data_IF_140064765970
#
_entry.id   IF_140064765970
#
_cell.length_a   1.000
_cell.length_b   1.000
_cell.length_c   1.000
_cell.angle_alpha   90.00
_cell.angle_beta   90.00
_cell.angle_gamma   90.00
#
_symmetry.space_group_name_H-M   'P 1'
#
loop_
_entity.id
_entity.type
_entity.pdbx_description
1 polymer ?
#
# COMPACT_ATOMS: atom_id res chain seq x y z
N UNK A 1 38.49 45.54 45.94
CA UNK A 1 37.40 47.05 46.24
C UNK A 1 35.74 46.53 44.88
N UNK A 2 34.34 46.68 45.63
CA UNK A 2 33.26 46.38 45.69
C UNK A 2 32.72 47.23 44.01
N UNK A 3 32.01 46.55 43.14
CA UNK A 3 31.10 46.97 42.37
C UNK A 3 30.43 45.77 41.59
N UNK A 4 29.84 45.06 42.20
CA UNK A 4 28.29 44.46 42.42
C UNK A 4 27.46 44.93 41.54
N UNK A 5 27.10 44.57 40.44
CA UNK A 5 25.59 44.94 39.75
C UNK A 5 24.54 43.43 39.69
N UNK A 6 23.56 43.84 40.05
CA UNK A 6 22.73 42.96 40.37
C UNK A 6 21.83 42.08 39.19
N UNK A 7 21.74 41.44 39.07
CA UNK A 7 20.91 40.67 38.14
C UNK A 7 19.75 40.01 38.68
N UNK A 8 18.73 40.97 38.25
CA UNK A 8 17.43 40.34 39.16
C UNK A 8 17.09 39.56 39.40
N UNK A 9 16.77 38.64 40.54
CA UNK A 9 15.90 37.55 40.98
C UNK A 9 14.78 38.05 40.77
N UNK A 10 13.81 38.20 40.20
CA UNK A 10 11.76 37.94 40.44
C UNK A 10 11.30 37.41 39.28
N UNK A 11 10.40 36.76 39.85
CA UNK A 11 8.88 36.54 38.96
C UNK A 11 8.94 35.97 37.45
N UNK A 12 8.19 35.22 37.32
CA UNK A 12 6.91 34.28 38.19
C UNK A 12 6.83 32.97 37.70
N UNK A 13 6.62 32.00 38.64
CA UNK A 13 5.78 30.63 38.21
C UNK A 13 4.53 31.24 37.53
N UNK A 14 3.87 30.79 36.55
CA UNK A 14 2.27 30.72 36.20
C UNK A 14 2.35 28.90 36.35
N UNK A 15 1.69 28.97 37.38
CA UNK A 15 1.06 27.12 37.83
C UNK A 15 -0.18 27.27 37.05
N UNK A 16 -0.10 26.18 35.96
CA UNK A 16 -1.40 25.53 36.06
C UNK A 16 -3.20 25.72 35.70
N UNK A 17 -3.18 25.43 34.35
CA UNK A 17 -4.69 25.16 34.64
C UNK A 17 -4.59 23.56 33.59
N UNK A 18 -5.37 22.99 35.01
CA UNK A 18 -5.65 21.67 34.08
C UNK A 18 -6.99 21.77 34.22
N UNK A 19 -7.53 21.92 32.95
CA UNK A 19 -9.16 21.30 32.63
C UNK A 19 -9.04 20.92 31.11
N UNK A 20 -8.57 19.44 31.17
CA UNK A 20 -9.90 18.81 31.17
C UNK A 20 -11.05 18.68 30.05
N UNK A 21 -10.62 17.28 29.06
CA UNK A 21 -11.43 16.61 27.84
C UNK A 21 -10.39 15.56 27.21
N UNK A 22 -10.25 14.25 28.22
CA UNK A 22 -10.12 13.17 27.85
C UNK A 22 -11.12 12.38 27.06
N UNK A 23 -11.77 12.45 26.33
CA UNK A 23 -12.04 11.94 24.86
C UNK A 23 -11.49 11.57 23.80
N UNK A 24 -10.62 11.02 24.01
CA UNK A 24 -10.21 10.14 22.39
C UNK A 24 -11.29 9.21 21.68
N UNK A 25 -12.43 9.99 21.18
CA UNK A 25 -13.31 8.71 20.59
C UNK A 25 -12.51 7.63 20.31
N UNK A 26 -13.13 6.59 20.75
CA UNK A 26 -12.85 4.92 20.08
C UNK A 26 -12.70 4.78 18.61
N UNK A 27 -11.64 3.94 17.89
CA UNK A 27 -11.76 3.57 16.59
C UNK A 27 -13.12 3.23 16.21
N UNK A 28 -13.99 4.43 15.69
CA UNK A 28 -14.56 4.18 14.74
C UNK A 28 -14.02 4.08 13.47
N UNK A 29 -12.96 3.04 13.05
CA UNK A 29 -13.05 2.80 11.50
C UNK A 29 -14.04 3.20 10.74
N UNK A 30 -14.56 4.18 10.29
CA UNK A 30 -14.67 4.39 9.49
C UNK A 30 -14.68 3.74 7.85
N UNK A 31 -14.75 3.13 7.39
CA UNK A 31 -14.74 2.77 5.92
C UNK A 31 -13.93 4.18 5.27
N UNK A 32 -12.83 3.76 4.77
CA UNK A 32 -11.89 4.45 4.23
C UNK A 32 -12.55 3.97 2.58
N UNK A 33 -13.71 4.82 2.29
CA UNK A 33 -14.20 5.07 1.07
C UNK A 33 -13.36 6.15 0.14
N UNK A 34 -12.15 4.97 -0.50
CA UNK A 34 -11.22 5.45 -1.07
C UNK A 34 -11.84 6.23 -2.40
N UNK A 35 -11.32 8.53 -1.92
CA UNK A 35 -12.24 8.92 -3.25
C UNK A 35 -11.22 8.56 -4.24
N UNK A 36 -11.44 7.86 -5.05
CA UNK A 36 -11.52 7.84 -6.47
C UNK A 36 -11.25 8.67 -7.35
N UNK A 37 -10.01 9.26 -7.58
CA UNK A 37 -9.30 10.07 -8.43
C UNK A 37 -9.32 9.97 -9.93
N UNK A 38 -10.03 11.15 -10.73
CA UNK A 38 -10.62 10.85 -12.00
C UNK A 38 -9.24 9.59 -12.89
N UNK A 39 -8.41 9.25 -12.22
CA UNK A 39 -6.99 8.51 -13.46
C UNK A 39 -6.84 7.52 -12.35
N UNK A 40 -7.17 6.97 -11.47
CA UNK A 40 -7.19 5.66 -10.46
C UNK A 40 -6.78 4.39 -11.48
N UNK A 41 -6.38 3.67 -11.49
CA UNK A 41 -5.91 2.39 -12.39
C UNK A 41 -7.23 1.72 -11.74
N UNK A 42 -7.86 0.55 -13.24
CA UNK A 42 -8.35 0.00 -12.75
C UNK A 42 -8.62 -1.11 -11.50
N UNK A 43 -9.40 -1.48 -10.78
CA UNK A 43 -9.61 -2.29 -9.39
C UNK A 43 -9.85 -3.42 -10.06
N UNK A 44 -9.63 -4.65 -9.05
CA UNK A 44 -9.91 -6.32 -9.16
C UNK A 44 -11.59 -6.60 -9.74
N UNK A 45 -12.12 -5.49 -8.78
CA UNK A 45 -13.54 -5.58 -8.02
C UNK A 45 -14.15 -5.79 -9.60
N UNK A 46 -14.79 -5.76 -10.54
CA UNK A 46 -15.19 -5.29 -11.58
C UNK A 46 -15.22 -6.79 -12.39
N UNK A 47 -14.47 -8.01 -12.26
CA UNK A 47 -14.30 -9.33 -12.81
C UNK A 47 -15.67 -9.86 -12.62
N UNK A 48 -16.89 -9.82 -13.28
CA UNK A 48 -18.25 -10.63 -13.48
C UNK A 48 -18.05 -11.85 -14.38
N UNK A 49 -17.88 -12.86 -13.79
CA UNK A 49 -17.28 -14.19 -14.24
C UNK A 49 -15.64 -14.50 -14.34
N UNK A 50 -14.97 -13.79 -14.44
CA UNK A 50 -13.68 -14.19 -14.25
C UNK A 50 -12.34 -13.87 -13.19
N UNK A 51 -11.52 -14.24 -12.77
CA UNK A 51 -10.69 -14.27 -11.75
C UNK A 51 -10.13 -12.77 -11.94
N UNK A 52 -10.32 -12.11 -10.29
CA UNK A 52 -10.29 -10.65 -10.24
C UNK A 52 -9.18 -10.52 -10.40
N UNK A 53 -7.66 -10.59 -10.22
CA UNK A 53 -6.64 -10.27 -10.82
C UNK A 53 -6.72 -10.26 -12.46
N UNK A 54 -7.51 -10.76 -13.46
CA UNK A 54 -7.47 -10.39 -14.75
C UNK A 54 -7.11 -9.37 -15.67
N UNK A 55 -8.36 -8.52 -15.07
CA UNK A 55 -8.74 -7.03 -15.62
C UNK A 55 -7.41 -6.36 -15.44
N UNK A 56 -7.07 -6.00 -13.92
CA UNK A 56 -5.59 -5.24 -13.77
C UNK A 56 -4.61 -6.01 -14.80
N UNK A 57 -4.63 -7.41 -14.67
CA UNK A 57 -3.00 -7.89 -15.09
C UNK A 57 -3.26 -6.99 -16.81
N UNK A 58 -4.34 -7.75 -17.62
CA UNK A 58 -4.73 -7.08 -18.94
C UNK A 58 -4.44 -5.96 -18.89
N UNK A 59 -4.71 -5.18 -18.39
CA UNK A 59 -4.83 -3.38 -18.25
C UNK A 59 -3.64 -3.10 -18.34
N UNK A 60 -2.79 -3.75 -17.30
CA UNK A 60 -0.98 -3.05 -16.77
C UNK A 60 -0.09 -3.79 -17.12
N UNK A 61 0.31 -5.08 -16.65
CA UNK A 61 1.00 -6.15 -16.67
C UNK A 61 1.54 -6.06 -17.77
N UNK A 62 0.70 -6.56 -19.16
CA UNK A 62 0.49 -7.21 -20.19
C UNK A 62 0.29 -5.91 -21.40
N UNK A 63 0.54 -4.49 -20.90
CA UNK A 63 -0.08 -3.72 -21.84
C UNK A 63 1.26 -3.55 -22.60
N UNK A 64 2.67 -3.84 -22.79
CA UNK A 64 3.57 -3.24 -23.26
C UNK A 64 4.67 -4.63 -24.14
N UNK A 65 3.72 -5.57 -23.35
CA UNK A 65 4.48 -7.07 -23.82
C UNK A 65 4.02 -7.97 -23.57
N UNK A 66 3.34 -9.04 -24.37
CA UNK A 66 2.64 -10.54 -24.09
C UNK A 66 2.79 -11.48 -22.94
N UNK A 67 1.86 -12.21 -22.70
CA UNK A 67 2.35 -13.53 -21.74
C UNK A 67 3.30 -13.96 -21.44
N UNK A 68 4.17 -14.00 -22.60
CA UNK A 68 5.25 -15.25 -23.26
C UNK A 68 6.15 -15.03 -21.88
N UNK A 69 6.38 -13.23 -20.88
CA UNK A 69 7.51 -13.29 -19.99
C UNK A 69 7.02 -14.70 -19.03
N UNK A 70 5.22 -15.11 -18.37
CA UNK A 70 5.06 -15.97 -18.33
C UNK A 70 5.83 -17.27 -17.72
N UNK A 71 5.92 -17.25 -19.23
CA UNK A 71 6.48 -19.00 -19.79
C UNK A 71 7.77 -19.37 -19.88
N UNK A 72 8.52 -18.56 -20.23
CA UNK A 72 10.00 -18.42 -20.46
C UNK A 72 10.71 -19.49 -19.92
N UNK A 73 11.73 -20.47 -20.17
CA UNK A 73 12.48 -21.29 -19.96
C UNK A 73 13.27 -20.98 -18.46
N UNK A 74 13.85 -19.87 -18.52
CA UNK A 74 14.68 -19.69 -17.76
C UNK A 74 13.99 -18.71 -16.70
N UNK A 75 12.91 -18.57 -16.59
CA UNK A 75 11.78 -17.87 -15.70
C UNK A 75 12.22 -17.96 -14.03
N UNK A 76 12.47 -16.80 -13.22
CA UNK A 76 13.07 -16.82 -12.44
C UNK A 76 12.20 -16.93 -10.73
N UNK A 77 10.94 -16.86 -10.75
CA UNK A 77 10.25 -16.90 -9.53
C UNK A 77 9.99 -18.68 -9.41
N UNK A 78 9.95 -18.73 -8.47
CA UNK A 78 10.54 -20.33 -7.87
C UNK A 78 9.14 -21.12 -6.68
N UNK A 79 8.80 -20.31 -6.22
CA UNK A 79 7.44 -20.19 -5.51
C UNK A 79 6.37 -19.09 -5.31
N UNK A 80 5.57 -18.75 -4.52
CA UNK A 80 4.23 -17.75 -4.50
C UNK A 80 4.86 -16.94 -3.83
N UNK A 81 5.91 -17.03 -3.04
CA UNK A 81 6.08 -15.21 -2.44
C UNK A 81 7.25 -14.65 -3.47
N UNK A 82 7.82 -15.64 -4.32
CA UNK A 82 9.04 -14.80 -5.03
C UNK A 82 7.68 -14.39 -6.16
N UNK A 83 6.53 -15.07 -6.72
CA UNK A 83 5.51 -14.41 -7.25
C UNK A 83 5.03 -13.16 -6.94
N UNK A 84 4.70 -13.18 -5.92
CA UNK A 84 3.90 -12.06 -5.32
C UNK A 84 5.09 -10.63 -5.06
N UNK A 85 6.02 -10.97 -4.53
CA UNK A 85 7.11 -9.63 -4.80
C UNK A 85 7.68 -9.26 -5.94
N UNK A 86 7.45 -9.59 -7.12
CA UNK A 86 7.50 -9.61 -8.43
C UNK A 86 6.58 -9.01 -9.17
N UNK A 87 5.22 -9.12 -8.71
CA UNK A 87 3.73 -8.81 -9.07
C UNK A 87 4.27 -7.11 -8.42
N UNK A 88 4.37 -6.90 -6.92
CA UNK A 88 4.83 -5.94 -6.26
C UNK A 88 5.70 -4.51 -7.32
N UNK A 89 6.81 -5.75 -7.88
CA UNK A 89 7.41 -5.01 -8.43
C UNK A 89 7.45 -4.15 -9.85
N UNK A 90 6.17 -5.21 -10.62
CA UNK A 90 5.87 -4.77 -11.92
C UNK A 90 5.13 -3.27 -11.83
N UNK A 91 4.04 -3.68 -10.91
CA UNK A 91 3.74 -2.35 -10.28
C UNK A 91 4.16 -0.84 -9.92
N UNK A 92 5.73 -1.34 -8.86
CA UNK A 92 6.23 -0.27 -8.80
C UNK A 92 6.84 0.49 -9.92
N UNK A 93 7.31 -0.24 -10.85
CA UNK A 93 7.61 0.02 -12.13
C UNK A 93 7.09 0.66 -12.94
N UNK A 94 5.58 0.07 -13.41
CA UNK A 94 5.01 0.64 -14.18
C UNK A 94 4.07 2.04 -13.15
N UNK A 95 4.13 2.40 -12.00
CA UNK A 95 4.21 3.53 -11.21
C UNK A 95 2.49 3.66 -11.21
N UNK A 96 1.96 2.46 -11.43
CA UNK A 96 0.10 2.03 -11.15
C UNK A 96 -0.11 2.06 -9.49
N UNK A 97 0.32 2.23 -8.64
CA UNK A 97 0.20 2.02 -7.31
C UNK A 97 -1.26 1.52 -6.78
N UNK A 98 -1.12 -0.05 -7.63
CA UNK A 98 -2.03 -0.72 -7.15
C UNK A 98 -2.56 -1.03 -5.57
N UNK A 99 -3.47 -1.42 -4.92
CA UNK A 99 -3.55 -1.79 -3.49
C UNK A 99 -3.12 -3.21 -3.27
N UNK A 100 -3.21 -3.70 -1.89
CA UNK A 100 -2.71 -4.59 -1.32
C UNK A 100 -3.53 -5.81 -2.14
N UNK A 101 -4.94 -5.93 -2.23
CA UNK A 101 -6.01 -5.97 -2.51
C UNK A 101 -5.95 -6.87 -3.68
N UNK A 102 -5.60 -5.29 -4.89
CA UNK A 102 -5.32 -5.76 -6.53
C UNK A 102 -4.18 -6.51 -6.71
N UNK A 103 -3.14 -6.42 -6.00
CA UNK A 103 -1.71 -7.11 -6.09
C UNK A 103 -1.89 -8.56 -5.37
N UNK A 104 -2.92 -9.07 -4.62
CA UNK A 104 -3.00 -10.39 -4.31
C UNK A 104 -3.71 -10.76 -5.61
N UNK A 105 -4.99 -10.30 -5.79
CA UNK A 105 -5.65 -10.50 -6.45
C UNK A 105 -5.31 -11.04 -8.44
N UNK A 106 -3.63 -10.08 -8.65
CA UNK A 106 -2.91 -10.26 -9.94
C UNK A 106 -2.34 -11.53 -9.56
N UNK A 107 -1.57 -11.86 -8.51
CA UNK A 107 -0.36 -12.56 -7.87
C UNK A 107 -1.27 -13.99 -8.05
N UNK A 108 -2.45 -14.34 -7.65
CA UNK A 108 -3.49 -15.29 -7.95
C UNK A 108 -3.62 -15.68 -8.79
N UNK A 109 -4.34 -14.39 -9.85
CA UNK A 109 -4.82 -15.27 -11.17
C UNK A 109 -3.03 -15.59 -12.00
N UNK A 110 -1.89 -14.82 -11.59
CA UNK A 110 -0.71 -15.51 -12.26
C UNK A 110 -0.40 -16.72 -12.46
N UNK A 111 -0.72 -17.00 -10.62
CA UNK A 111 -0.24 -18.39 -10.01
C UNK A 111 -1.49 -19.16 -10.47
N UNK A 112 -2.35 -19.14 -10.92
CA UNK A 112 -3.39 -20.16 -10.92
C UNK A 112 -3.09 -19.96 -13.08
N UNK A 113 -3.28 -19.15 -13.53
CA UNK A 113 -2.86 -19.64 -15.11
C UNK A 113 -1.45 -19.95 -15.43
N UNK A 114 -0.35 -19.73 -15.18
CA UNK A 114 0.74 -19.77 -15.36
C UNK A 114 1.87 -20.47 -14.45
N UNK A 115 1.90 -20.15 -13.11
CA UNK A 115 3.18 -20.90 -12.30
C UNK A 115 2.95 -22.28 -11.51
N UNK A 116 1.42 -22.14 -10.93
CA UNK A 116 1.09 -23.11 -10.43
C UNK A 116 1.53 -23.81 -8.79
N UNK A 117 2.38 -22.35 -8.09
CA UNK A 117 3.23 -22.91 -6.75
C UNK A 117 1.74 -23.21 -5.83
N UNK A 118 2.36 -23.88 -4.71
CA UNK A 118 1.64 -24.04 -3.64
C UNK A 118 1.71 -23.04 -2.96
N UNK A 119 0.60 -22.69 -2.59
CA UNK A 119 -0.14 -21.18 -1.68
C UNK A 119 0.35 -21.39 -0.32
N UNK A 120 0.91 -20.57 0.26
CA UNK A 120 1.19 -21.15 1.80
C UNK A 120 0.59 -20.31 2.47
#
# INVERSE_FOLDING_TARGET
MKILTPMIMALAMTALSLVGCAEKPDAAAKPLEQAFAPNSPPQATDAVGGHPGKAVHDASCISCHDSGVYTRADRKMTDFTMLAAQVRRCDANLGTKLFDEDLSNVTAYLNETYYKFPKP
#
